data_IF_888418850333
#
_entry.id   IF_888418850333
#
_cell.length_a   1.000
_cell.length_b   1.000
_cell.length_c   1.000
_cell.angle_alpha   90.00
_cell.angle_beta   90.00
_cell.angle_gamma   90.00
#
_symmetry.space_group_name_H-M   'P 1'
#
loop_
_entity.id
_entity.type
_entity.pdbx_description
1 polymer ?
#
# COMPACT_ATOMS: atom_id res chain seq x y z
N UNK A 1 23.73 2.17 8.73
CA UNK A 1 24.02 3.10 7.87
C UNK A 1 24.39 4.30 8.67
N UNK A 2 25.35 4.84 8.15
CA UNK A 2 25.67 5.97 8.79
C UNK A 2 24.57 7.17 7.95
N UNK A 3 24.42 8.71 8.77
CA UNK A 3 23.52 9.51 8.58
C UNK A 3 24.03 10.45 7.76
N UNK A 4 25.84 10.60 7.87
CA UNK A 4 26.29 11.53 6.58
C UNK A 4 26.01 10.64 5.40
N UNK A 5 26.26 9.49 5.16
CA UNK A 5 26.08 8.70 3.85
C UNK A 5 24.70 8.81 3.40
N UNK A 6 23.70 8.83 3.98
CA UNK A 6 22.35 9.27 3.93
C UNK A 6 22.09 10.55 3.50
N UNK A 7 22.81 11.56 3.99
CA UNK A 7 22.82 12.99 3.86
C UNK A 7 23.31 13.22 2.37
N UNK A 8 24.83 13.15 1.74
CA UNK A 8 25.16 12.68 0.63
C UNK A 8 24.29 12.50 -0.55
N UNK A 9 23.88 10.70 -0.13
CA UNK A 9 23.32 10.50 -1.09
C UNK A 9 22.02 11.16 -1.64
N UNK A 10 21.67 12.26 -0.91
CA UNK A 10 20.09 12.78 -1.01
C UNK A 10 18.81 12.18 -0.86
N UNK A 11 19.64 11.25 0.06
CA UNK A 11 18.31 10.01 0.21
C UNK A 11 17.11 10.88 0.94
N UNK A 12 16.83 11.77 1.48
CA UNK A 12 15.75 12.19 1.82
C UNK A 12 14.82 12.78 0.80
N UNK A 13 15.53 13.51 0.06
CA UNK A 13 14.80 14.08 -1.75
C UNK A 13 14.54 13.06 -2.36
N UNK A 14 14.95 12.05 -2.52
CA UNK A 14 14.58 10.66 -3.24
C UNK A 14 13.01 9.94 -2.58
N UNK A 15 13.21 10.16 -1.09
CA UNK A 15 11.97 9.85 -0.37
C UNK A 15 10.51 10.89 -0.13
N UNK A 16 11.21 12.42 -0.06
CA UNK A 16 10.36 12.79 -0.29
C UNK A 16 9.35 13.20 -1.81
N UNK A 17 10.06 12.66 -2.93
CA UNK A 17 9.56 12.46 -4.06
C UNK A 17 8.86 11.10 -4.49
N UNK A 18 9.16 10.37 -3.49
CA UNK A 18 8.52 8.84 -3.70
C UNK A 18 7.25 9.19 -2.91
N UNK A 19 7.13 9.57 -1.63
CA UNK A 19 5.75 9.90 -1.12
C UNK A 19 4.92 10.88 -1.76
N UNK A 20 5.49 12.14 -2.69
CA UNK A 20 4.73 13.04 -3.70
C UNK A 20 3.94 11.60 -4.47
N UNK A 21 4.25 10.56 -5.05
CA UNK A 21 3.82 9.59 -5.96
C UNK A 21 3.20 8.83 -5.10
N UNK A 22 2.91 8.89 -3.64
CA UNK A 22 2.02 7.70 -3.72
C UNK A 22 0.70 8.21 -4.12
N UNK A 23 -0.69 6.97 -4.40
CA UNK A 23 -1.71 7.24 -4.48
C UNK A 23 -2.85 7.02 -3.26
N UNK A 24 -2.21 6.87 -2.22
CA UNK A 24 -2.92 6.70 -0.87
C UNK A 24 -2.20 7.75 0.37
N UNK A 25 -3.12 7.90 1.40
CA UNK A 25 -2.16 8.61 2.48
C UNK A 25 -1.36 7.00 3.51
N UNK A 26 -1.54 6.11 3.60
CA UNK A 26 -1.25 5.43 4.01
C UNK A 26 0.23 4.81 3.45
N UNK A 27 0.34 4.79 2.25
CA UNK A 27 1.24 4.36 1.29
C UNK A 27 2.43 5.69 1.43
N UNK A 28 2.12 7.00 1.43
CA UNK A 28 2.72 8.27 1.37
C UNK A 28 3.51 7.93 2.77
N UNK A 29 2.46 7.74 3.93
CA UNK A 29 3.52 7.58 5.39
C UNK A 29 4.66 6.02 5.06
N UNK A 30 4.44 5.23 4.68
CA UNK A 30 4.88 4.00 4.49
C UNK A 30 6.51 4.44 3.76
N UNK A 31 5.76 5.28 3.11
CA UNK A 31 7.48 6.06 1.88
C UNK A 31 8.29 6.70 2.79
N UNK A 32 7.66 7.76 3.54
CA UNK A 32 8.42 8.63 4.44
C UNK A 32 9.44 8.02 5.29
N UNK A 33 8.50 6.69 5.69
CA UNK A 33 9.81 5.82 7.01
C UNK A 33 10.53 4.88 6.26
N UNK A 34 10.53 4.97 4.71
CA UNK A 34 11.54 4.45 4.34
C UNK A 34 13.33 4.66 4.73
N UNK A 35 13.89 3.44 5.12
CA UNK A 35 15.43 3.78 5.22
C UNK A 35 16.28 2.65 4.26
N UNK A 36 17.10 3.14 4.10
CA UNK A 36 18.21 2.09 3.44
C UNK A 36 18.37 1.18 4.55
N UNK A 37 18.97 -0.44 4.05
CA UNK A 37 19.34 -1.57 4.33
C UNK A 37 20.38 -1.91 4.06
N UNK A 38 20.90 -2.62 4.86
CA UNK A 38 22.25 -2.99 4.70
C UNK A 38 21.95 -4.23 4.47
N UNK A 39 20.74 -5.08 5.13
CA UNK A 39 20.33 -6.39 5.50
C UNK A 39 19.81 -6.94 3.77
N UNK A 40 20.89 -7.89 3.18
CA UNK A 40 20.96 -8.23 1.88
C UNK A 40 19.61 -9.06 2.01
N UNK A 41 18.69 -10.28 2.41
CA UNK A 41 17.58 -10.33 2.71
C UNK A 41 16.38 -9.28 2.88
N UNK A 42 16.77 -8.75 3.22
CA UNK A 42 15.60 -7.43 3.69
C UNK A 42 15.81 -6.52 2.05
N UNK A 43 16.95 -6.23 1.79
CA UNK A 43 16.99 -6.11 0.30
C UNK A 43 16.79 -6.62 -1.38
N UNK A 44 17.20 -7.75 -1.10
CA UNK A 44 16.39 -9.20 -1.94
C UNK A 44 14.78 -8.99 -2.10
N UNK A 45 14.19 -8.58 -0.97
CA UNK A 45 12.53 -8.99 -0.62
C UNK A 45 11.83 -7.44 -0.91
N UNK A 46 12.62 -6.57 -0.94
CA UNK A 46 11.69 -5.41 -1.65
C UNK A 46 12.43 -5.13 -3.04
N UNK A 47 13.06 -5.46 -3.04
CA UNK A 47 13.69 -5.43 -5.13
C UNK A 47 12.35 -6.60 -5.49
N UNK A 48 12.32 -7.12 -5.34
CA UNK A 48 11.72 -8.33 -5.66
C UNK A 48 10.25 -8.06 -5.41
N UNK A 49 9.66 -7.61 -4.32
CA UNK A 49 8.00 -6.98 -4.43
C UNK A 49 8.11 -5.81 -5.60
N UNK A 50 9.40 -4.67 -5.74
CA UNK A 50 9.18 -3.65 -6.74
C UNK A 50 8.75 -4.17 -8.34
N UNK A 51 10.03 -5.39 -8.37
CA UNK A 51 9.64 -5.82 -9.58
C UNK A 51 8.27 -6.36 -9.90
N UNK A 52 7.86 -6.95 -9.09
CA UNK A 52 6.19 -7.63 -8.89
C UNK A 52 5.76 -6.30 -9.75
N UNK A 53 5.51 -5.23 -8.43
CA UNK A 53 5.06 -4.54 -8.94
C UNK A 53 4.66 -3.77 -10.63
N UNK A 54 6.37 -3.73 -10.59
CA UNK A 54 6.09 -3.05 -12.31
C UNK A 54 5.76 -4.12 -13.43
N UNK A 55 5.76 -5.14 -13.24
CA UNK A 55 4.93 -7.06 -13.69
C UNK A 55 3.36 -6.29 -13.46
N UNK A 56 3.38 -6.71 -12.53
CA UNK A 56 1.77 -6.17 -12.16
C UNK A 56 1.18 -5.13 -13.20
N UNK A 57 1.96 -3.90 -13.33
CA UNK A 57 1.45 -3.11 -13.96
C UNK A 57 1.90 -2.80 -15.74
N UNK A 58 2.25 -4.33 -16.19
CA UNK A 58 2.49 -4.68 -17.50
C UNK A 58 1.40 -5.91 -17.94
N UNK A 59 0.57 -7.02 -16.91
CA UNK A 59 0.18 -7.99 -17.05
C UNK A 59 -1.31 -6.96 -16.70
N UNK A 60 -1.35 -6.01 -16.10
CA UNK A 60 -2.90 -5.52 -15.60
C UNK A 60 -2.56 -4.15 -16.31
N UNK A 61 -2.63 -3.67 -17.19
CA UNK A 61 -2.72 -2.17 -17.94
C UNK A 61 -3.49 -1.55 -17.42
N UNK A 62 -4.99 -1.58 -16.91
CA UNK A 62 -5.85 -1.35 -16.75
C UNK A 62 -6.51 -0.95 -15.16
N UNK A 63 -5.29 -2.07 -14.18
CA UNK A 63 -5.36 -2.33 -12.65
C UNK A 63 -4.73 -0.86 -12.24
N UNK A 64 -5.76 -0.47 -11.17
CA UNK A 64 -6.11 0.96 -10.84
C UNK A 64 -6.15 0.71 -9.12
N UNK A 65 -5.70 0.94 -8.13
CA UNK A 65 -5.90 0.46 -6.74
C UNK A 65 -6.50 1.31 -6.68
N UNK A 66 -7.32 2.71 -7.00
CA UNK A 66 -8.66 3.51 -6.64
C UNK A 66 -8.23 3.67 -5.47
N UNK A 67 -9.02 4.63 -4.77
CA UNK A 67 -8.95 5.61 -3.36
C UNK A 67 -8.64 4.76 -2.55
N UNK A 68 -7.77 4.75 -1.54
CA UNK A 68 -8.00 4.49 0.01
C UNK A 68 -7.54 5.69 1.39
N UNK A 69 -8.94 5.77 1.91
CA UNK A 69 -9.12 7.05 2.68
C UNK A 69 -9.09 6.54 3.81
N UNK A 70 -8.37 7.54 4.88
CA UNK A 70 -7.73 7.44 6.25
C UNK A 70 -9.40 7.35 6.92
N UNK A 71 -9.60 5.83 7.20
CA UNK A 71 -11.15 6.01 8.29
C UNK A 71 -10.77 5.58 9.87
N UNK A 72 -9.63 5.71 10.23
CA UNK A 72 -9.36 5.34 11.52
C UNK A 72 -10.32 6.18 12.86
N UNK A 73 -10.41 7.39 12.39
CA UNK A 73 -11.54 8.46 12.76
C UNK A 73 -12.97 7.76 12.81
N UNK A 74 -13.38 7.10 11.80
CA UNK A 74 -14.32 6.37 12.00
C UNK A 74 -14.62 5.00 12.67
N UNK A 75 -13.75 4.04 12.40
CA UNK A 75 -13.58 3.10 13.07
C UNK A 75 -13.83 3.12 14.65
N UNK A 76 -13.04 4.33 15.26
CA UNK A 76 -12.73 4.78 16.77
C UNK A 76 -14.25 4.81 17.17
N UNK A 77 -15.27 5.84 16.16
CA UNK A 77 -16.26 6.20 16.72
C UNK A 77 -16.94 5.05 16.44
N UNK A 78 -17.37 4.27 15.69
CA UNK A 78 -17.68 2.85 15.45
C UNK A 78 -17.74 1.98 16.16
N UNK A 79 -16.59 1.91 17.31
CA UNK A 79 -16.22 0.81 18.56
C UNK A 79 -16.57 1.42 19.71
N UNK A 80 -16.63 2.89 19.30
CA UNK A 80 -17.48 4.06 20.36
C UNK A 80 -19.24 3.53 20.87
N UNK A 81 -19.86 2.94 19.85
CA UNK A 81 -21.21 2.53 19.18
C UNK A 81 -21.64 4.00 19.06
N UNK A 82 -20.78 5.09 18.42
CA UNK A 82 -21.75 6.47 17.98
C UNK A 82 -21.84 6.19 16.56
N UNK A 83 -22.86 6.53 16.06
CA UNK A 83 -23.54 7.00 14.72
C UNK A 83 -22.67 7.47 13.85
N UNK A 84 -22.39 7.19 13.13
CA UNK A 84 -21.62 7.55 12.02
C UNK A 84 -22.23 8.38 10.85
N UNK A 85 -21.53 9.36 10.55
CA UNK A 85 -22.75 10.46 9.46
C UNK A 85 -22.37 9.33 8.18
N UNK A 86 -22.82 10.26 7.24
CA UNK A 86 -22.89 9.19 5.83
C UNK A 86 -22.04 9.22 5.38
N UNK A 87 -20.95 10.44 5.23
CA UNK A 87 -19.50 10.53 4.27
C UNK A 87 -18.76 9.47 4.85
N UNK A 88 -18.55 9.26 6.57
CA UNK A 88 -17.85 8.71 6.93
C UNK A 88 -18.10 7.20 6.54
N UNK A 89 -19.63 6.88 6.38
CA UNK A 89 -19.92 5.11 5.84
C UNK A 89 -19.77 5.51 4.71
N UNK A 90 -19.66 6.58 3.34
CA UNK A 90 -18.84 6.27 2.13
C UNK A 90 -17.67 5.95 1.90
N UNK A 91 -16.69 6.67 2.77
CA UNK A 91 -15.30 6.49 2.75
C UNK A 91 -14.83 5.05 3.17
N UNK A 92 -15.39 4.18 3.80
CA UNK A 92 -15.87 3.05 5.02
C UNK A 92 -16.16 2.27 3.16
N UNK A 93 -17.08 2.27 3.37
CA UNK A 93 -17.62 1.47 1.66
C UNK A 93 -16.46 1.83 0.34
N UNK A 94 -16.14 2.75 0.40
CA UNK A 94 -14.90 3.55 -1.39
C UNK A 94 -13.95 2.03 -0.37
N UNK A 95 -12.90 2.25 0.93
CA UNK A 95 -12.20 1.25 1.25
C UNK A 95 -12.63 -0.17 0.80
N UNK A 96 -13.14 -0.05 1.38
CA UNK A 96 -13.76 -1.98 1.13
C UNK A 96 -13.60 -2.20 -0.20
N UNK A 97 -14.18 -1.59 -1.08
CA UNK A 97 -14.33 -1.83 -2.66
C UNK A 97 -13.13 -1.49 -2.73
N UNK A 98 -12.37 -0.77 -2.86
CA UNK A 98 -10.65 -0.77 -3.37
C UNK A 98 -10.30 -2.13 -2.86
N UNK A 99 -10.19 -2.49 -1.26
CA UNK A 99 -9.69 -3.62 -0.91
C UNK A 99 -9.52 -4.50 -1.49
N UNK A 100 -11.22 -4.91 -1.85
CA UNK A 100 -11.45 -5.92 -2.76
C UNK A 100 -11.47 -5.76 -4.26
N UNK A 101 -11.23 -5.15 -5.14
CA UNK A 101 -10.91 -4.94 -5.98
C UNK A 101 -9.51 -5.33 -6.41
N UNK A 102 -8.77 -4.60 -5.49
CA UNK A 102 -7.11 -5.08 -4.92
C UNK A 102 -6.93 -6.64 -5.13
N UNK A 103 -7.36 -7.00 -4.01
CA UNK A 103 -7.43 -8.39 -3.75
C UNK A 103 -7.49 -9.32 -4.88
N UNK A 104 -8.67 -9.06 -5.59
CA UNK A 104 -9.63 -9.99 -6.71
C UNK A 104 -8.78 -9.67 -8.02
N UNK A 105 -7.97 -8.61 -8.08
CA UNK A 105 -7.04 -8.38 -9.68
C UNK A 105 -5.55 -9.45 -9.42
N UNK A 106 -4.90 -8.97 -8.24
CA UNK A 106 -3.85 -9.76 -7.83
C UNK A 106 -3.49 -11.15 -7.52
N UNK A 107 -4.60 -11.29 -5.87
CA UNK A 107 -3.89 -12.85 -5.75
C UNK A 107 -4.37 -14.19 -6.68
N UNK A 108 -5.01 -13.92 -7.60
CA UNK A 108 -5.15 -14.95 -8.94
C UNK A 108 -3.96 -14.86 -9.82
N UNK A 109 -2.77 -14.07 -9.29
CA UNK A 109 -1.76 -13.56 -10.26
C UNK A 109 -0.12 -14.31 -9.44
N UNK A 110 -0.83 -15.61 -8.67
CA UNK A 110 0.30 -15.92 -7.61
C UNK A 110 1.63 -16.47 -8.02
N UNK A 111 1.13 -16.94 -9.27
CA UNK A 111 2.31 -17.76 -10.46
C UNK A 111 3.28 -16.79 -10.50
N UNK A 112 2.88 -15.34 -11.27
CA UNK A 112 3.84 -14.37 -11.86
C UNK A 112 4.13 -13.18 -11.03
N UNK A 113 3.60 -13.02 -9.53
CA UNK A 113 3.45 -12.37 -8.70
C UNK A 113 2.99 -12.74 -7.35
N UNK A 114 4.27 -13.48 -6.64
CA UNK A 114 3.96 -14.35 -5.48
C UNK A 114 4.20 -13.28 -4.43
N UNK A 115 5.04 -12.50 -4.19
CA UNK A 115 4.97 -11.62 -2.73
C UNK A 115 3.51 -10.67 -2.97
N UNK A 116 3.16 -10.07 -4.22
CA UNK A 116 2.38 -9.09 -4.10
C UNK A 116 1.07 -10.14 -4.14
N UNK A 117 0.59 -11.29 -4.36
CA UNK A 117 -0.61 -11.94 -4.56
C UNK A 117 -0.25 -12.30 -2.84
N UNK A 118 0.22 -12.70 -2.23
CA UNK A 118 1.11 -13.40 -0.50
C UNK A 118 0.15 -12.00 0.08
N UNK A 119 0.86 -10.91 -0.37
CA UNK A 119 -0.23 -9.37 0.71
C UNK A 119 -1.53 -9.68 0.42
N UNK A 120 -1.78 -9.70 -1.22
CA UNK A 120 -3.59 -9.64 -1.17
C UNK A 120 -4.13 -10.15 -0.89
N UNK A 121 -3.55 -11.47 -0.51
CA UNK A 121 -4.55 -12.75 0.45
C UNK A 121 -5.07 -11.97 1.76
N UNK A 122 -3.91 -11.67 2.34
CA UNK A 122 -4.05 -10.92 3.66
C UNK A 122 -5.31 -9.90 3.79
N UNK A 123 -5.93 -9.17 2.77
CA UNK A 123 -7.18 -8.73 2.64
C UNK A 123 -8.20 -9.93 2.71
N UNK A 124 -9.06 -9.30 3.77
CA UNK A 124 -10.24 -9.88 4.35
C UNK A 124 -11.34 -9.91 3.07
N UNK A 125 -12.00 -11.25 3.08
CA UNK A 125 -12.51 -11.64 2.21
C UNK A 125 -14.42 -11.18 2.75
N UNK A 126 -14.75 -9.61 2.21
CA UNK A 126 -15.56 -8.88 2.76
C UNK A 126 -17.07 -9.37 1.92
N UNK A 127 -17.12 -10.83 1.44
CA UNK A 127 -17.93 -11.55 0.37
C UNK A 127 -19.69 -11.00 1.63
N UNK A 128 -20.73 -10.63 1.17
CA UNK A 128 -22.13 -10.61 1.20
C UNK A 128 -22.42 -12.23 1.73
#
# INVERSE_FOLDING_TARGET
MDAKSIAVLEFPKIIERLAGLCGSPGGRDLALKLSPSSDAEEVRRRLAATAEAKALSRLKPHFHMGQAPEIEGSLLAASRSAVLPTPDILEIAILLRTARHSRNQIAPLSRELPQLARIAQRIADFSP
#
